data_IF_091574639437
#
_entry.id   IF_091574639437
#
_cell.length_a   1.000
_cell.length_b   1.000
_cell.length_c   1.000
_cell.angle_alpha   90.00
_cell.angle_beta   90.00
_cell.angle_gamma   90.00
#
_symmetry.space_group_name_H-M   'P 1'
#
loop_
_entity.id
_entity.type
_entity.pdbx_description
1 polymer ?
#
# COMPACT_ATOMS: atom_id res chain seq x y z
N UNK A 1 16.68 -29.29 -11.18
CA UNK A 1 15.97 -29.59 -12.07
C UNK A 1 14.41 -28.61 -12.48
N UNK A 2 13.96 -28.37 -13.79
CA UNK A 2 12.95 -27.59 -13.64
C UNK A 2 11.74 -27.53 -13.33
N UNK A 3 11.02 -26.17 -12.33
CA UNK A 3 10.02 -26.30 -12.15
C UNK A 3 9.35 -24.96 -12.93
N UNK A 4 8.52 -25.10 -13.78
CA UNK A 4 8.40 -23.88 -14.97
C UNK A 4 7.38 -22.93 -14.11
N UNK A 5 7.46 -21.96 -14.11
CA UNK A 5 5.92 -20.46 -14.08
C UNK A 5 5.31 -21.36 -15.48
N UNK A 6 4.22 -21.05 -14.98
CA UNK A 6 2.95 -20.81 -16.03
C UNK A 6 2.81 -19.42 -15.37
N UNK A 7 2.99 -18.16 -16.40
CA UNK A 7 2.44 -16.69 -16.46
C UNK A 7 1.38 -16.67 -17.66
N UNK A 8 -0.01 -16.75 -17.34
CA UNK A 8 -1.05 -16.60 -18.10
C UNK A 8 -1.27 -15.31 -18.12
N UNK A 9 -0.95 -14.39 -19.93
CA UNK A 9 -1.11 -13.28 -19.92
C UNK A 9 -2.38 -13.26 -20.69
N UNK A 10 -3.02 -12.65 -19.79
CA UNK A 10 -4.99 -12.09 -20.48
C UNK A 10 -4.25 -10.67 -21.57
N UNK A 11 -4.64 -10.84 -22.40
CA UNK A 11 -4.12 -9.88 -23.61
C UNK A 11 -5.55 -8.87 -23.85
N UNK A 12 -5.50 -7.93 -23.32
CA UNK A 12 -6.93 -7.33 -23.87
C UNK A 12 -6.38 -6.14 -24.70
N UNK A 13 -7.28 -6.14 -25.81
CA UNK A 13 -6.97 -5.43 -27.04
C UNK A 13 -7.87 -4.24 -27.07
N UNK A 14 -7.50 -3.22 -26.75
CA UNK A 14 -8.02 -2.02 -27.02
C UNK A 14 -7.76 -0.65 -28.27
N UNK A 15 -8.56 -1.39 -29.34
CA UNK A 15 -7.80 -0.22 -30.79
C UNK A 15 -8.56 0.94 -30.68
N UNK A 16 -7.50 1.93 -30.57
CA UNK A 16 -8.31 3.50 -30.55
C UNK A 16 -7.66 3.82 -32.24
N UNK A 17 -8.27 4.05 -32.93
CA UNK A 17 -8.32 4.65 -34.40
C UNK A 17 -9.10 5.61 -34.69
N UNK A 18 -7.65 6.71 -33.89
CA UNK A 18 -8.15 8.36 -34.24
C UNK A 18 -7.64 8.79 -35.53
N UNK A 19 -8.37 9.14 -36.81
CA UNK A 19 -7.95 9.84 -38.05
C UNK A 19 -9.39 11.01 -38.12
N UNK A 20 -8.69 11.96 -37.69
CA UNK A 20 -9.12 13.57 -38.28
C UNK A 20 -8.93 13.90 -39.13
N UNK A 21 -10.01 14.26 -40.66
CA UNK A 21 -9.89 15.03 -41.47
C UNK A 21 -11.22 15.26 -41.85
N UNK A 22 -11.60 16.77 -41.76
CA UNK A 22 -11.97 17.90 -42.32
C UNK A 22 -13.61 17.51 -42.99
N UNK A 23 -14.62 17.68 -42.69
CA UNK A 23 -15.88 18.23 -43.37
C UNK A 23 -15.90 18.39 -44.75
N UNK A 24 -16.67 18.00 -45.70
CA UNK A 24 -17.73 18.53 -46.61
C UNK A 24 -18.96 17.53 -46.77
N UNK A 25 -20.39 18.89 -46.95
CA UNK A 25 -21.29 18.07 -47.30
C UNK A 25 -22.01 16.36 -48.45
N UNK A 26 -23.25 16.25 -47.62
CA UNK A 26 -24.56 16.39 -48.16
C UNK A 26 -25.13 15.18 -49.37
N UNK A 27 -24.95 14.15 -48.74
CA UNK A 27 -26.16 13.51 -49.33
C UNK A 27 -26.75 12.22 -48.82
N UNK A 28 -28.13 12.41 -48.37
CA UNK A 28 -29.39 10.90 -48.51
C UNK A 28 -29.69 10.52 -49.65
N UNK A 29 -30.20 9.17 -49.94
CA UNK A 29 -30.74 8.63 -49.35
C UNK A 29 -30.69 6.84 -49.55
N UNK A 30 -31.44 6.07 -48.67
CA UNK A 30 -31.87 4.98 -48.95
C UNK A 30 -31.78 3.53 -48.31
N UNK A 31 -33.03 3.10 -47.55
CA UNK A 31 -33.15 2.31 -46.76
C UNK A 31 -33.54 0.98 -47.28
N UNK A 32 -32.51 -0.29 -47.48
CA UNK A 32 -32.95 -1.66 -48.05
C UNK A 32 -32.55 -2.31 -45.99
N UNK A 33 -33.55 -3.22 -46.42
CA UNK A 33 -33.38 -4.45 -44.94
C UNK A 33 -33.20 -5.84 -44.88
N UNK A 34 -32.93 -6.73 -44.11
CA UNK A 34 -33.22 -8.42 -44.22
C UNK A 34 -31.57 -8.34 -44.64
N UNK A 35 -31.04 -9.50 -43.44
CA UNK A 35 -31.19 -10.55 -43.05
C UNK A 35 -30.88 -10.82 -41.45
N UNK A 36 -31.33 -11.61 -40.83
CA UNK A 36 -30.92 -12.54 -39.47
C UNK A 36 -30.62 -14.05 -40.18
N UNK A 37 -29.20 -14.40 -39.92
CA UNK A 37 -28.92 -15.79 -39.51
C UNK A 37 -28.22 -16.32 -38.19
N UNK A 38 -29.93 -17.00 -38.07
CA UNK A 38 -29.00 -17.83 -36.82
C UNK A 38 -27.96 -18.63 -36.74
N UNK A 39 -27.05 -19.10 -35.80
CA UNK A 39 -26.26 -20.54 -36.04
C UNK A 39 -26.37 -20.66 -34.26
N UNK A 40 -26.09 -22.41 -34.20
CA UNK A 40 -26.64 -22.55 -33.14
C UNK A 40 -25.63 -23.31 -32.38
N UNK A 41 -25.08 -23.20 -31.04
CA UNK A 41 -24.27 -24.03 -30.41
C UNK A 41 -24.76 -24.82 -29.06
N UNK A 42 -25.43 -25.80 -29.00
CA UNK A 42 -25.86 -26.90 -27.68
C UNK A 42 -26.05 -26.67 -26.36
N UNK A 43 -26.50 -26.24 -25.74
CA UNK A 43 -26.71 -26.35 -24.30
C UNK A 43 -26.41 -27.75 -23.94
N UNK A 44 -25.32 -28.44 -22.79
CA UNK A 44 -25.31 -29.38 -22.09
C UNK A 44 -25.81 -29.57 -20.59
N UNK A 45 -27.29 -30.08 -20.62
CA UNK A 45 -27.85 -30.29 -19.56
C UNK A 45 -27.63 -31.33 -18.98
N UNK A 46 -27.22 -31.13 -17.92
CA UNK A 46 -27.45 -33.11 -16.67
C UNK A 46 -27.93 -32.40 -15.48
N UNK A 47 -29.34 -33.41 -15.77
CA UNK A 47 -30.20 -33.36 -14.61
C UNK A 47 -29.38 -34.44 -13.35
N UNK A 48 -29.26 -34.31 -12.22
CA UNK A 48 -28.87 -35.46 -11.31
C UNK A 48 -30.34 -35.11 -10.52
N UNK A 49 -30.70 -36.21 -10.13
CA UNK A 49 -32.47 -36.24 -9.37
C UNK A 49 -31.85 -36.09 -7.76
N UNK A 50 -32.45 -35.48 -6.88
CA UNK A 50 -33.31 -36.40 -5.80
C UNK A 50 -33.67 -37.50 -5.60
N UNK A 51 -33.28 -38.08 -4.57
CA UNK A 51 -33.74 -38.76 -3.03
C UNK A 51 -32.97 -39.30 -2.51
N UNK A 52 -33.51 -40.27 -1.16
CA UNK A 52 -32.85 -41.19 -0.36
C UNK A 52 -32.12 -40.28 1.00
N UNK A 53 -32.56 -39.74 1.84
CA UNK A 53 -32.12 -39.78 3.36
C UNK A 53 -32.44 -41.02 4.05
N UNK A 54 -31.11 -41.26 4.78
CA UNK A 54 -31.72 -42.11 6.13
C UNK A 54 -30.02 -41.94 6.96
N UNK A 55 -30.07 -41.61 8.38
CA UNK A 55 -29.72 -41.65 9.45
C UNK A 55 -28.61 -42.67 9.27
N UNK A 56 -27.09 -42.64 10.15
CA UNK A 56 -27.04 -42.81 11.59
C UNK A 56 -25.88 -41.56 12.41
N UNK A 57 -26.67 -41.67 13.84
CA UNK A 57 -25.84 -41.55 15.08
C UNK A 57 -24.29 -40.80 15.24
N UNK A 58 -24.75 -40.08 15.93
CA UNK A 58 -23.39 -39.70 17.21
C UNK A 58 -22.55 -40.07 17.44
N UNK A 59 -21.42 -39.35 17.49
CA UNK A 59 -20.42 -39.75 19.08
C UNK A 59 -19.92 -38.50 19.78
N UNK A 60 -20.31 -38.19 20.96
CA UNK A 60 -19.89 -37.40 21.83
C UNK A 60 -18.85 -37.90 22.89
N UNK A 61 -17.84 -37.10 23.17
CA UNK A 61 -16.84 -37.54 24.22
C UNK A 61 -16.43 -36.31 25.07
N UNK A 62 -16.73 -36.00 26.26
CA UNK A 62 -16.43 -35.06 27.10
C UNK A 62 -15.43 -35.27 27.71
N UNK A 63 -14.44 -34.70 28.22
CA UNK A 63 -13.37 -34.74 29.41
C UNK A 63 -13.47 -33.38 30.27
N UNK A 64 -13.18 -33.69 31.43
CA UNK A 64 -13.57 -32.05 32.14
C UNK A 64 -12.31 -32.14 32.90
N UNK A 65 -11.81 -30.73 33.61
CA UNK A 65 -10.97 -30.61 34.43
C UNK A 65 -10.80 -30.69 36.00
N UNK A 66 -9.59 -31.13 36.14
CA UNK A 66 -8.96 -30.90 37.37
C UNK A 66 -7.98 -30.20 37.75
N UNK A 67 -7.88 -29.28 39.09
CA UNK A 67 -7.11 -28.86 39.19
C UNK A 67 -6.69 -29.19 40.89
N UNK A 68 -5.24 -29.19 40.85
CA UNK A 68 -4.78 -28.79 42.30
C UNK A 68 -3.28 -28.78 42.36
N UNK A 69 -2.89 -27.62 43.63
CA UNK A 69 -1.49 -27.21 43.82
C UNK A 69 -0.97 -28.02 44.54
N UNK A 70 0.36 -27.48 44.40
CA UNK A 70 1.78 -27.87 45.22
C UNK A 70 3.45 -26.97 45.07
N UNK A 71 3.62 -26.63 46.32
CA UNK A 71 4.65 -25.79 46.03
C UNK A 71 5.91 -25.92 46.49
N UNK A 72 7.21 -26.11 46.14
CA UNK A 72 8.91 -25.84 46.79
C UNK A 72 9.37 -26.94 47.42
N UNK A 73 10.53 -27.51 47.76
CA UNK A 73 11.62 -26.90 47.65
C UNK A 73 12.66 -27.88 47.13
N UNK A 74 13.92 -27.16 46.14
CA UNK A 74 15.45 -27.39 46.36
C UNK A 74 16.22 -28.00 47.25
N UNK A 75 16.89 -28.66 45.81
CA UNK A 75 18.74 -28.59 46.31
C UNK A 75 19.50 -29.38 45.18
N UNK A 76 20.47 -28.64 44.41
CA UNK A 76 21.71 -28.85 44.35
C UNK A 76 22.57 -29.86 43.61
N UNK A 77 23.27 -29.56 42.59
CA UNK A 77 24.47 -30.63 42.15
C UNK A 77 24.62 -31.92 42.05
N UNK A 78 25.35 -32.62 40.84
CA UNK A 78 26.16 -31.58 39.52
C UNK A 78 26.44 -33.43 38.68
N UNK A 79 27.37 -33.02 37.74
CA UNK A 79 27.87 -31.98 36.89
C UNK A 79 27.86 -31.85 35.66
N UNK A 80 28.28 -31.31 34.58
CA UNK A 80 28.65 -31.00 33.12
C UNK A 80 29.22 -31.99 32.26
N UNK A 81 28.41 -32.33 30.55
CA UNK A 81 28.79 -31.95 29.08
C UNK A 81 28.20 -31.67 28.35
N UNK A 82 29.43 -30.37 27.78
CA UNK A 82 29.13 -29.57 26.67
C UNK A 82 28.95 -30.49 25.16
N UNK A 83 28.34 -30.02 24.11
CA UNK A 83 28.44 -29.08 23.49
C UNK A 83 27.22 -29.00 22.28
N UNK A 84 26.54 -27.65 22.07
CA UNK A 84 25.49 -27.75 20.69
C UNK A 84 25.24 -25.65 20.38
N UNK A 85 24.88 -26.01 19.14
CA UNK A 85 24.63 -24.61 18.81
C UNK A 85 25.93 -24.22 17.93
N UNK A 86 25.85 -23.33 17.22
CA UNK A 86 25.62 -22.40 16.46
C UNK A 86 24.20 -22.59 15.25
N UNK A 87 23.12 -22.01 15.06
CA UNK A 87 22.11 -22.01 14.14
C UNK A 87 20.96 -21.13 14.48
N UNK A 88 20.69 -20.02 15.09
CA UNK A 88 19.69 -18.48 14.96
C UNK A 88 20.14 -17.54 15.07
N UNK A 89 19.20 -16.43 14.04
CA UNK A 89 19.53 -15.12 13.84
C UNK A 89 19.35 -14.98 14.71
N UNK A 90 19.98 -13.62 16.04
CA UNK A 90 19.43 -13.09 17.15
C UNK A 90 18.54 -11.96 16.73
N UNK A 91 17.62 -11.97 17.12
CA UNK A 91 16.24 -11.00 17.56
C UNK A 91 17.23 -10.25 18.80
N UNK A 92 17.64 -9.12 18.63
CA UNK A 92 17.89 -7.75 19.72
C UNK A 92 16.49 -6.73 19.86
N UNK A 93 15.97 -7.16 21.06
CA UNK A 93 14.86 -5.92 21.11
C UNK A 93 16.04 -4.90 22.04
N UNK A 94 15.70 -3.47 21.58
CA UNK A 94 15.98 -2.48 22.11
C UNK A 94 14.95 -1.44 21.41
N UNK A 95 13.99 -0.89 21.59
CA UNK A 95 13.33 0.20 21.05
C UNK A 95 13.42 1.38 21.23
N UNK A 96 12.79 2.97 20.06
CA UNK A 96 13.07 3.65 19.73
C UNK A 96 14.32 4.13 18.95
N UNK A 97 14.55 4.48 17.96
CA UNK A 97 15.54 5.40 16.81
C UNK A 97 15.70 6.83 17.34
N UNK A 98 16.34 6.71 18.01
CA UNK A 98 16.85 8.69 18.45
C UNK A 98 18.01 8.95 17.91
N UNK A 99 17.60 9.16 16.45
CA UNK A 99 18.56 10.22 15.26
C UNK A 99 18.53 11.31 15.40
N UNK A 100 19.83 11.61 15.45
CA UNK A 100 19.69 13.58 16.03
C UNK A 100 18.36 14.40 14.70
N UNK A 101 18.49 13.55 13.39
CA UNK A 101 17.32 14.14 12.49
C UNK A 101 15.73 13.77 12.88
N UNK A 102 15.29 12.35 13.55
CA UNK A 102 13.79 12.81 14.41
C UNK A 102 13.47 13.33 15.26
N UNK A 103 14.77 14.53 15.93
CA UNK A 103 14.06 15.89 16.45
C UNK A 103 13.97 16.94 15.78
N UNK A 104 15.00 17.11 14.42
CA UNK A 104 14.62 18.38 13.70
C UNK A 104 13.23 18.05 12.73
N UNK A 105 13.15 16.66 12.72
CA UNK A 105 12.11 16.34 11.79
C UNK A 105 10.67 16.57 12.66
N UNK A 106 10.58 16.34 13.78
CA UNK A 106 9.37 17.12 14.88
C UNK A 106 8.88 18.45 15.26
N UNK A 107 10.46 18.98 14.96
CA UNK A 107 10.25 20.45 14.87
C UNK A 107 10.01 21.84 13.73
N UNK A 108 10.78 20.97 12.79
CA UNK A 108 9.87 21.31 11.06
C UNK A 108 8.23 21.06 10.70
N UNK A 109 7.65 19.88 11.38
CA UNK A 109 6.31 19.18 11.19
C UNK A 109 5.21 20.32 12.49
N UNK A 110 5.79 21.01 13.57
CA UNK A 110 5.53 22.01 14.40
C UNK A 110 5.49 23.61 13.60
N UNK A 111 6.23 23.65 12.78
CA UNK A 111 6.13 24.78 12.10
C UNK A 111 5.13 25.20 10.86
N UNK A 112 5.12 26.44 10.07
CA UNK A 112 3.98 26.64 8.84
C UNK A 112 4.69 25.58 8.04
N UNK A 113 3.88 24.97 7.45
CA UNK A 113 4.38 24.36 5.93
C UNK A 113 4.22 25.54 4.67
N UNK A 114 5.15 25.12 3.84
CA UNK A 114 5.84 26.53 3.35
C UNK A 114 5.56 25.71 1.40
N UNK A 115 6.34 26.49 0.65
CA UNK A 115 6.57 26.09 -0.77
C UNK A 115 8.03 26.75 -0.92
N UNK A 116 8.68 25.96 -1.18
CA UNK A 116 10.52 26.13 -1.21
C UNK A 116 10.59 26.24 -2.67
N UNK A 117 11.63 26.78 -2.97
CA UNK A 117 11.55 27.67 -4.60
C UNK A 117 12.23 26.26 -5.21
N UNK A 118 12.94 25.11 -4.65
CA UNK A 118 13.36 24.20 -5.35
C UNK A 118 12.46 22.78 -5.35
N UNK A 119 10.91 22.78 -4.83
CA UNK A 119 10.23 22.05 -4.77
C UNK A 119 9.94 21.45 -5.51
N UNK A 120 10.39 21.27 -6.87
CA UNK A 120 10.55 20.52 -8.45
C UNK A 120 11.78 18.89 -8.20
N UNK A 121 12.72 19.81 -7.59
CA UNK A 121 14.00 19.02 -7.19
C UNK A 121 13.91 18.68 -6.33
N UNK A 122 13.18 18.83 -5.22
CA UNK A 122 12.94 17.68 -4.06
C UNK A 122 12.09 16.88 -4.20
N UNK A 123 10.74 17.07 -4.43
CA UNK A 123 9.72 16.18 -5.03
C UNK A 123 10.44 15.16 -5.64
N UNK A 124 10.82 15.43 -6.95
CA UNK A 124 11.89 14.88 -7.89
C UNK A 124 12.67 13.72 -7.18
N UNK A 125 13.77 14.38 -6.36
CA UNK A 125 14.84 13.10 -5.31
C UNK A 125 13.91 12.59 -4.28
N UNK A 126 12.58 13.06 -3.88
CA UNK A 126 11.72 11.97 -3.00
C UNK A 126 11.14 10.77 -3.34
N UNK A 127 10.72 10.95 -4.60
CA UNK A 127 9.79 10.19 -5.57
C UNK A 127 11.25 8.99 -6.13
N UNK A 128 12.35 8.92 -6.23
CA UNK A 128 13.28 8.10 -6.62
C UNK A 128 13.11 7.96 -5.02
N UNK A 129 13.50 7.83 -3.81
CA UNK A 129 14.04 7.39 -2.39
C UNK A 129 12.59 6.13 -2.20
N UNK A 130 11.50 6.91 -2.43
CA UNK A 130 10.03 6.21 -2.48
C UNK A 130 9.95 5.48 -2.92
N UNK A 131 10.32 5.31 -4.55
CA UNK A 131 10.56 3.78 -5.93
C UNK A 131 11.76 2.95 -5.05
N UNK A 132 12.41 3.38 -4.68
CA UNK A 132 13.82 2.63 -4.27
C UNK A 132 13.24 1.68 -2.79
N UNK A 133 12.50 1.71 -2.35
CA UNK A 133 11.81 0.79 -1.13
C UNK A 133 12.75 0.82 0.19
N UNK A 134 12.89 2.26 0.08
CA UNK A 134 14.28 1.96 1.35
C UNK A 134 13.41 2.46 2.71
N UNK A 135 12.46 2.77 2.49
CA UNK A 135 12.19 3.85 4.14
C UNK A 135 11.54 3.73 4.87
N UNK A 136 11.34 3.19 6.18
CA UNK A 136 10.90 2.22 7.36
C UNK A 136 10.57 3.06 8.31
N UNK A 137 10.15 2.43 9.60
CA UNK A 137 9.83 2.95 10.75
C UNK A 137 10.58 3.77 11.50
N UNK A 138 12.16 2.90 11.50
CA UNK A 138 13.45 2.94 12.46
C UNK A 138 13.98 4.83 11.62
N UNK A 139 13.81 4.82 10.43
CA UNK A 139 14.60 5.29 9.49
C UNK A 139 15.95 4.95 8.74
N UNK A 140 16.73 5.89 8.25
CA UNK A 140 17.97 5.40 7.89
C UNK A 140 18.27 7.15 7.64
N UNK A 141 20.10 6.91 7.18
CA UNK A 141 20.77 8.00 7.20
C UNK A 141 21.31 7.71 5.82
N UNK A 142 20.90 8.52 4.64
CA UNK A 142 21.26 8.13 3.31
C UNK A 142 22.89 8.62 2.77
N UNK A 143 24.05 8.88 3.92
CA UNK A 143 25.73 8.20 3.72
C UNK A 143 25.91 7.11 4.24
N UNK A 144 25.46 6.75 5.12
CA UNK A 144 25.50 5.70 5.72
C UNK A 144 24.89 3.93 5.37
N UNK A 145 24.57 4.36 4.12
CA UNK A 145 24.01 2.63 3.31
C UNK A 145 25.29 1.71 3.47
N UNK A 146 24.49 0.43 3.71
CA UNK A 146 25.43 -0.74 2.66
C UNK A 146 25.48 -0.62 1.11
N UNK A 147 26.07 -1.26 0.66
CA UNK A 147 26.31 -1.30 -0.68
C UNK A 147 24.98 -1.34 -1.56
N UNK A 148 24.01 -3.01 -1.25
CA UNK A 148 23.05 -3.00 -1.59
C UNK A 148 21.79 -2.48 -1.69
N UNK A 149 21.90 -1.30 -0.75
CA UNK A 149 20.78 -0.18 -0.53
C UNK A 149 21.01 0.75 -1.18
N UNK A 150 22.12 1.83 -1.37
CA UNK A 150 22.63 2.45 -2.32
C UNK A 150 22.94 2.06 -3.78
N UNK A 151 23.06 1.02 -4.06
CA UNK A 151 22.52 0.45 -5.72
C UNK A 151 21.19 0.84 -5.73
N UNK A 152 20.09 0.22 -4.61
CA UNK A 152 18.85 0.63 -5.22
C UNK A 152 18.51 2.18 -5.28
N UNK A 153 18.81 2.93 -4.51
CA UNK A 153 18.40 4.31 -5.09
C UNK A 153 19.32 4.74 -5.92
N UNK A 154 20.53 4.29 -6.29
CA UNK A 154 21.21 5.01 -7.95
C UNK A 154 20.41 4.27 -9.14
N UNK A 155 20.00 2.67 -8.78
CA UNK A 155 19.11 2.40 -9.88
C UNK A 155 17.98 3.97 -10.26
N UNK A 156 16.98 4.23 -9.54
CA UNK A 156 16.03 5.12 -9.21
C UNK A 156 16.40 6.66 -9.88
N UNK A 157 17.71 7.04 -8.77
CA UNK A 157 18.29 8.29 -9.11
C UNK A 157 18.39 8.37 -11.04
N UNK A 158 19.23 7.44 -11.28
CA UNK A 158 19.80 7.13 -12.69
C UNK A 158 19.07 7.13 -13.85
N UNK A 159 17.57 6.40 -13.20
CA UNK A 159 16.52 6.44 -14.25
C UNK A 159 15.86 8.13 -14.41
N UNK A 160 15.50 8.73 -13.09
CA UNK A 160 15.33 10.02 -13.40
C UNK A 160 16.22 10.88 -13.98
N UNK A 161 17.33 10.83 -13.79
CA UNK A 161 18.28 11.30 -14.57
C UNK A 161 17.89 11.55 -15.89
N UNK A 162 18.52 10.77 -16.73
CA UNK A 162 18.76 9.88 -17.71
C UNK A 162 16.86 10.19 -18.52
N UNK A 163 15.66 10.14 -17.72
CA UNK A 163 14.31 9.85 -18.47
C UNK A 163 13.46 10.50 -17.82
N UNK A 164 13.56 11.11 -16.89
CA UNK A 164 12.58 11.94 -16.10
C UNK A 164 12.28 13.14 -17.01
N UNK A 165 10.95 13.35 -16.27
CA UNK A 165 10.34 14.83 -17.16
C UNK A 165 10.89 16.24 -16.63
N UNK A 166 10.87 16.23 -14.83
CA UNK A 166 10.70 17.29 -13.93
C UNK A 166 11.73 17.31 -13.03
N UNK A 167 12.03 18.27 -12.15
CA UNK A 167 12.96 18.16 -11.03
C UNK A 167 14.79 17.98 -11.99
N UNK A 168 15.08 16.73 -11.18
CA UNK A 168 16.85 16.37 -11.62
C UNK A 168 17.15 16.10 -13.09
N UNK A 169 15.55 15.66 -13.81
CA UNK A 169 15.79 15.28 -15.08
C UNK A 169 16.82 16.35 -16.05
N UNK A 170 17.06 15.31 -17.07
CA UNK A 170 18.60 15.82 -17.72
C UNK A 170 19.43 16.82 -17.39
N UNK A 171 19.37 16.87 -16.02
CA UNK A 171 20.56 17.27 -15.44
C UNK A 171 21.95 16.88 -15.90
N UNK A 172 22.10 15.68 -16.10
CA UNK A 172 23.33 15.17 -16.73
C UNK A 172 23.27 14.66 -18.14
N UNK A 173 24.16 15.17 -19.24
CA UNK A 173 24.09 14.99 -20.61
C UNK A 173 23.80 13.43 -21.20
N UNK A 174 23.03 12.91 -21.46
CA UNK A 174 22.62 12.12 -22.15
C UNK A 174 23.39 12.41 -23.48
N UNK A 175 24.05 10.98 -23.94
CA UNK A 175 24.95 10.71 -25.26
C UNK A 175 25.17 9.01 -26.07
N UNK A 176 25.24 9.36 -27.44
CA UNK A 176 25.18 7.90 -27.71
C UNK A 176 26.61 7.96 -28.88
N UNK A 177 26.47 6.30 -28.69
CA UNK A 177 28.02 6.18 -29.40
C UNK A 177 27.38 4.91 -31.05
N UNK A 178 25.89 5.16 -30.97
CA UNK A 178 25.71 4.32 -32.18
C UNK A 178 25.30 3.02 -31.94
N UNK A 179 25.13 2.48 -31.00
CA UNK A 179 24.74 1.40 -30.10
C UNK A 179 23.70 1.12 -28.92
N UNK A 180 24.16 2.35 -27.78
CA UNK A 180 23.16 2.68 -26.89
C UNK A 180 23.23 4.41 -26.28
N UNK A 181 22.15 4.67 -25.92
CA UNK A 181 22.41 5.99 -24.97
C UNK A 181 23.23 5.49 -23.73
N UNK A 182 23.82 6.60 -23.17
CA UNK A 182 24.81 6.28 -22.29
C UNK A 182 24.73 8.00 -21.87
N UNK A 183 25.45 7.88 -20.31
CA UNK A 183 25.91 9.02 -19.12
C UNK A 183 27.21 8.69 -19.14
N UNK A 184 27.99 9.73 -18.99
CA UNK A 184 29.36 10.03 -18.30
C UNK A 184 29.52 9.63 -17.12
N UNK A 185 30.27 8.61 -16.79
CA UNK A 185 30.69 8.40 -15.06
C UNK A 185 30.74 9.55 -14.10
N UNK A 186 31.94 10.66 -14.91
CA UNK A 186 32.25 11.40 -14.06
C UNK A 186 31.16 12.06 -13.85
N UNK A 187 30.45 12.94 -14.79
CA UNK A 187 29.53 13.62 -14.74
C UNK A 187 28.19 13.12 -13.62
N UNK A 188 27.87 11.94 -13.57
CA UNK A 188 26.93 10.80 -13.11
C UNK A 188 27.26 11.03 -11.57
N UNK A 189 28.72 10.88 -11.26
CA UNK A 189 29.23 10.32 -10.09
C UNK A 189 29.35 11.96 -9.38
N UNK A 190 29.40 13.05 -10.10
CA UNK A 190 29.08 14.54 -9.42
C UNK A 190 27.52 14.59 -9.28
N UNK A 191 27.05 14.06 -9.82
CA UNK A 191 25.29 14.15 -9.77
C UNK A 191 24.75 13.97 -8.31
N UNK A 192 25.10 12.49 -8.25
CA UNK A 192 25.00 11.25 -6.98
C UNK A 192 25.36 11.85 -6.02
N UNK A 193 26.56 12.10 -6.05
CA UNK A 193 27.14 12.89 -4.25
C UNK A 193 26.62 13.79 -4.67
N UNK A 194 26.39 15.25 -5.18
CA UNK A 194 25.50 16.61 -4.84
C UNK A 194 24.41 15.78 -4.27
N UNK A 195 23.59 14.93 -4.67
CA UNK A 195 22.41 14.63 -4.29
C UNK A 195 22.38 14.30 -3.05
N UNK A 196 23.15 13.11 -2.13
CA UNK A 196 23.14 12.35 -1.08
C UNK A 196 24.51 12.33 -0.53
N UNK A 197 25.74 12.60 -1.22
CA UNK A 197 27.13 12.04 -0.83
C UNK A 197 27.24 10.88 -1.39
N UNK A 198 27.08 10.67 -2.55
CA UNK A 198 27.49 9.10 -2.95
C UNK A 198 28.95 8.91 -3.34
N UNK A 199 29.80 7.80 -2.82
CA UNK A 199 31.21 7.53 -2.94
C UNK A 199 31.08 7.20 -5.02
N UNK A 200 30.70 6.14 -5.12
CA UNK A 200 30.89 5.26 -6.29
C UNK A 200 29.84 4.91 -6.98
N UNK A 201 29.51 4.88 -8.20
CA UNK A 201 28.58 4.13 -9.12
C UNK A 201 28.58 2.63 -8.97
N UNK A 202 27.36 1.93 -8.66
CA UNK A 202 27.25 0.72 -8.60
C UNK A 202 26.98 -0.12 -9.54
N UNK A 203 27.69 -0.88 -9.81
CA UNK A 203 27.25 -1.53 -11.39
C UNK A 203 26.40 -2.39 -11.41
N UNK A 204 25.36 -2.80 -11.85
CA UNK A 204 24.36 -4.15 -11.36
C UNK A 204 23.51 -4.38 -12.71
N UNK A 205 22.26 -5.33 -12.53
CA UNK A 205 21.59 -5.84 -13.79
C UNK A 205 21.27 -4.29 -14.67
N UNK A 206 20.53 -3.24 -14.34
CA UNK A 206 19.60 -2.29 -14.90
C UNK A 206 21.45 -1.18 -15.32
N UNK A 207 22.29 -0.85 -14.44
CA UNK A 207 23.11 -0.23 -14.67
C UNK A 207 24.52 -0.47 -14.53
N UNK A 208 25.05 -0.76 -16.32
CA UNK A 208 26.17 -0.64 -16.50
C UNK A 208 27.10 -0.06 -16.95
N UNK A 209 28.50 -0.07 -15.83
CA UNK A 209 29.47 0.64 -16.03
C UNK A 209 30.49 0.55 -16.55
N UNK A 210 31.15 0.64 -18.11
CA UNK A 210 32.29 0.21 -18.68
C UNK A 210 32.65 1.46 -19.39
N UNK A 211 34.37 1.63 -19.41
CA UNK A 211 34.78 2.37 -19.84
C UNK A 211 34.67 4.05 -19.91
N UNK A 212 34.14 4.55 -18.77
CA UNK A 212 33.98 6.04 -18.32
C UNK A 212 32.07 6.02 -18.66
N UNK A 213 31.73 5.53 -19.26
CA UNK A 213 30.43 5.07 -19.54
C UNK A 213 29.37 4.75 -18.88
N UNK A 214 27.83 5.03 -18.28
CA UNK A 214 26.95 3.95 -17.52
C UNK A 214 25.93 4.25 -18.69
N UNK A 215 25.69 3.24 -18.78
CA UNK A 215 24.43 2.82 -19.60
C UNK A 215 23.52 2.27 -18.67
N UNK A 216 22.22 2.68 -18.89
CA UNK A 216 20.97 2.04 -18.58
C UNK A 216 19.72 1.43 -19.08
N UNK A 217 19.67 0.20 -18.78
CA UNK A 217 18.85 -0.76 -19.43
C UNK A 217 17.53 -0.71 -18.85
N UNK A 218 16.39 -0.17 -19.09
CA UNK A 218 14.93 -0.61 -18.28
C UNK A 218 14.36 -1.65 -17.84
N UNK A 219 13.85 -1.82 -16.70
CA UNK A 219 12.94 -3.03 -15.97
C UNK A 219 11.68 -2.55 -16.40
N UNK A 220 10.73 -3.47 -16.77
CA UNK A 220 8.92 -3.15 -17.32
C UNK A 220 8.59 -3.73 -15.58
N UNK A 221 7.23 -3.05 -15.23
CA UNK A 221 6.36 -3.88 -13.74
C UNK A 221 7.05 -3.74 -12.44
N UNK A 222 7.60 -3.17 -12.11
CA UNK A 222 7.75 -2.40 -10.50
C UNK A 222 6.83 -1.90 -10.11
N UNK A 223 6.07 -1.97 -8.73
CA UNK A 223 5.39 -1.24 -7.97
C UNK A 223 6.01 -0.12 -7.62
N UNK A 224 4.89 0.77 -7.70
CA UNK A 224 4.70 2.34 -7.46
C UNK A 224 4.87 2.80 -5.69
N UNK A 225 5.71 3.66 -5.36
CA UNK A 225 5.28 4.49 -4.45
C UNK A 225 5.13 6.03 -4.20
N UNK A 226 4.21 6.44 -4.34
CA UNK A 226 3.90 8.08 -4.05
C UNK A 226 3.81 8.48 -2.70
N UNK A 227 3.89 9.56 -2.99
CA UNK A 227 2.99 10.84 -1.74
C UNK A 227 1.93 11.03 -2.17
N UNK A 228 0.81 10.90 -1.61
CA UNK A 228 -0.31 12.38 -1.88
C UNK A 228 -0.26 13.08 -1.10
N UNK A 229 -0.66 15.00 -1.61
CA UNK A 229 -0.58 16.09 -0.89
C UNK A 229 0.48 16.03 -0.18
N UNK A 230 1.77 16.03 -0.68
CA UNK A 230 2.77 16.21 0.06
C UNK A 230 2.97 17.87 0.18
N UNK A 231 3.74 18.08 1.52
CA UNK A 231 3.63 19.65 2.53
C UNK A 231 5.27 19.34 2.72
N UNK A 232 5.46 20.94 2.35
CA UNK A 232 7.27 21.51 2.89
C UNK A 232 7.07 21.90 4.10
N UNK A 233 8.24 21.96 4.72
CA UNK A 233 8.70 22.24 6.62
C UNK A 233 10.05 22.96 6.09
N UNK A 234 10.02 24.02 6.49
CA UNK A 234 11.86 24.73 6.68
C UNK A 234 12.16 25.68 7.36
N UNK A 235 13.49 25.56 7.98
CA UNK A 235 14.49 25.74 8.30
C UNK A 235 15.56 26.90 8.45
N UNK A 236 16.57 27.28 9.30
CA UNK A 236 17.98 27.89 8.52
C UNK A 236 19.08 26.51 7.96
N UNK A 237 18.72 25.11 8.02
CA UNK A 237 19.32 23.69 7.74
C UNK A 237 18.88 22.97 6.69
N UNK A 238 17.45 23.12 7.33
CA UNK A 238 16.54 21.65 6.58
C UNK A 238 15.62 22.06 5.54
N UNK A 239 15.29 21.31 4.55
CA UNK A 239 14.04 21.43 3.99
C UNK A 239 13.35 19.72 3.97
N UNK A 240 12.08 19.66 5.10
CA UNK A 240 10.99 18.44 4.99
C UNK A 240 10.49 18.58 4.24
N UNK A 241 10.28 17.19 3.47
CA UNK A 241 9.14 16.34 2.33
C UNK A 241 8.46 15.97 3.27
N UNK A 242 7.05 16.04 3.23
CA UNK A 242 6.24 15.08 3.76
C UNK A 242 5.00 14.89 3.19
N UNK A 243 4.54 13.52 3.45
CA UNK A 243 2.96 13.71 3.15
C UNK A 243 2.44 12.00 3.70
N UNK A 244 1.02 11.45 3.23
CA UNK A 244 0.70 10.23 3.51
C UNK A 244 1.69 9.16 1.80
N UNK A 245 2.33 8.72 2.14
CA UNK A 245 2.35 7.52 1.06
C UNK A 245 1.51 6.09 0.76
N UNK A 246 1.25 6.14 -0.41
CA UNK A 246 0.46 5.28 -0.85
C UNK A 246 1.44 4.12 -1.35
N UNK A 247 1.41 3.29 -1.13
CA UNK A 247 1.83 1.86 -2.31
C UNK A 247 0.85 1.08 -2.60
N UNK A 248 1.02 1.64 -4.33
CA UNK A 248 0.13 0.49 -5.30
C UNK A 248 1.11 -0.27 -6.64
N UNK A 249 0.30 -1.22 -6.73
CA UNK A 249 0.98 -2.19 -8.11
C UNK A 249 -0.05 -2.81 -9.17
N UNK A 250 0.79 -3.54 -10.12
CA UNK A 250 0.15 -3.72 -11.30
C UNK A 250 -1.02 -4.65 -11.18
N UNK A 251 -1.50 -5.22 -9.16
CA UNK A 251 -2.58 -5.90 -9.15
C UNK A 251 -3.98 -4.90 -8.85
N UNK A 252 -3.82 -3.85 -9.06
CA UNK A 252 -4.37 -2.61 -8.42
C UNK A 252 -4.59 -3.22 -6.80
N UNK A 253 -3.83 -3.70 -5.76
CA UNK A 253 -3.75 -3.60 -4.52
C UNK A 253 -2.90 -2.22 -4.16
N UNK A 254 -3.87 -1.54 -3.26
CA UNK A 254 -3.00 -0.28 -2.90
C UNK A 254 -3.14 -0.18 -1.16
N UNK A 255 -2.47 0.34 -0.85
CA UNK A 255 -2.32 0.46 0.36
C UNK A 255 -1.68 1.64 0.94
N UNK A 256 -2.39 2.36 1.79
CA UNK A 256 -1.35 3.67 2.64
C UNK A 256 -0.40 2.90 3.69
N UNK A 257 1.12 3.31 3.46
CA UNK A 257 2.18 2.95 4.17
C UNK A 257 2.39 3.67 5.50
N UNK A 258 2.18 4.80 5.61
CA UNK A 258 2.88 5.71 6.43
C UNK A 258 2.88 7.18 6.10
N UNK A 259 3.16 8.15 7.23
CA UNK A 259 3.75 9.38 6.13
C UNK A 259 4.95 9.06 5.86
N UNK A 260 5.34 9.86 4.57
CA UNK A 260 6.91 9.71 4.83
C UNK A 260 7.69 10.81 4.80
N UNK A 261 8.52 10.66 6.18
CA UNK A 261 8.75 11.88 6.10
C UNK A 261 10.61 11.75 5.47
N UNK A 262 10.81 12.73 4.58
CA UNK A 262 12.35 12.56 3.92
C UNK A 262 12.67 14.44 3.93
N UNK A 263 14.38 14.30 4.82
CA UNK A 263 14.71 15.25 4.66
C UNK A 263 16.32 15.64 3.75
N UNK A 264 16.01 16.96 3.77
CA UNK A 264 17.10 17.48 3.01
C UNK A 264 17.72 18.36 3.80
N UNK A 265 18.81 18.53 3.77
CA UNK A 265 19.94 19.75 4.00
C UNK A 265 20.02 20.66 2.75
N UNK A 266 19.99 22.05 3.40
CA UNK A 266 20.34 22.47 2.68
C UNK A 266 21.58 22.84 2.63
N UNK A 267 22.18 23.04 0.89
CA UNK A 267 23.31 23.15 0.13
C UNK A 267 23.80 23.91 -1.12
N UNK A 268 24.46 24.86 -0.97
CA UNK A 268 24.75 26.04 -1.76
C UNK A 268 26.02 25.15 -2.66
N UNK A 269 26.30 24.51 -2.26
CA UNK A 269 27.75 23.93 -2.45
C UNK A 269 27.15 22.47 -3.69
N UNK A 270 25.87 22.16 -3.43
CA UNK A 270 25.36 21.25 -4.46
C UNK A 270 24.74 21.46 -5.54
N UNK A 271 24.71 21.46 -6.33
CA UNK A 271 23.73 21.88 -8.03
C UNK A 271 22.37 21.76 -8.09
N UNK A 272 21.88 21.49 -6.86
CA UNK A 272 20.73 21.36 -5.86
C UNK A 272 19.93 21.77 -5.18
N UNK A 273 21.32 22.57 -4.85
CA UNK A 273 20.50 23.73 -3.39
C UNK A 273 20.43 22.82 -2.44
N UNK A 274 20.70 21.67 -2.00
CA UNK A 274 20.05 20.73 -1.35
C UNK A 274 21.41 19.46 -1.43
N UNK A 275 20.71 18.57 -0.34
CA UNK A 275 21.47 17.46 -0.42
C UNK A 275 20.82 16.07 0.78
N UNK A 276 20.02 15.52 -0.26
CA UNK A 276 19.24 14.61 0.53
C UNK A 276 20.20 13.76 1.84
N UNK A 277 19.54 13.64 3.60
CA UNK A 277 20.12 13.09 4.55
C UNK A 277 19.44 12.23 5.16
N UNK A 278 18.37 12.18 5.55
CA UNK A 278 17.69 11.27 5.74
C UNK A 278 15.96 10.67 5.47
N UNK A 279 15.58 9.72 6.00
CA UNK A 279 14.46 9.27 5.58
C UNK A 279 13.58 8.06 6.20
N UNK A 280 11.96 8.21 6.77
CA UNK A 280 11.30 7.79 7.49
C UNK A 280 10.09 7.61 6.91
N UNK A 281 9.44 6.39 7.74
CA UNK A 281 7.90 6.44 7.75
C UNK A 281 7.28 6.45 9.04
N UNK A 282 6.90 7.61 9.22
CA UNK A 282 5.99 8.12 9.98
C UNK A 282 4.46 7.25 10.54
N UNK A 283 4.18 6.67 11.16
CA UNK A 283 2.91 6.70 11.64
C UNK A 283 1.79 6.94 12.37
N UNK A 284 1.56 7.91 11.24
CA UNK A 284 0.68 9.04 11.66
C UNK A 284 -0.77 9.19 11.39
N UNK A 285 -1.28 8.10 11.82
CA UNK A 285 -2.52 7.15 11.69
C UNK A 285 -3.67 8.39 12.85
N UNK A 286 -4.09 9.17 12.18
CA UNK A 286 -4.81 10.14 12.37
C UNK A 286 -5.84 9.09 14.10
N UNK A 287 -6.17 9.68 15.17
CA UNK A 287 -6.63 9.25 16.07
C UNK A 287 -8.75 9.15 15.85
N UNK A 288 -8.74 8.17 15.92
CA UNK A 288 -10.12 8.34 15.91
C UNK A 288 -10.87 8.33 17.47
N UNK A 289 -11.55 9.09 18.03
CA UNK A 289 -12.16 8.85 19.42
C UNK A 289 -13.12 7.78 19.94
N UNK A 290 -14.08 7.35 18.89
CA UNK A 290 -14.96 6.67 18.81
C UNK A 290 -15.56 6.21 17.41
N UNK A 291 -16.23 5.14 17.44
CA UNK A 291 -16.93 4.43 16.22
C UNK A 291 -18.39 4.66 16.40
N UNK A 292 -19.50 5.32 15.93
CA UNK A 292 -20.97 4.76 15.58
C UNK A 292 -21.29 3.77 14.75
N UNK A 293 -22.46 2.91 14.55
CA UNK A 293 -22.53 2.36 13.82
C UNK A 293 -24.05 2.39 13.44
N UNK A 294 -24.77 2.05 12.19
CA UNK A 294 -25.98 1.88 12.42
C UNK A 294 -26.90 0.72 12.79
N UNK A 295 -26.19 -0.46 12.96
CA UNK A 295 -26.24 -1.95 13.30
C UNK A 295 -24.85 -2.72 13.85
N UNK A 296 -25.27 -3.96 14.47
CA UNK A 296 -24.43 -4.35 14.80
C UNK A 296 -24.61 -6.06 15.14
N UNK A 297 -23.58 -6.32 14.69
CA UNK A 297 -24.33 -7.93 14.76
C UNK A 297 -24.06 -9.01 16.35
N UNK A 298 -24.80 -9.25 16.85
CA UNK A 298 -25.26 -9.84 18.20
C UNK A 298 -24.08 -10.60 18.73
N UNK A 299 -23.06 -10.22 19.90
CA UNK A 299 -22.27 -10.90 20.25
C UNK A 299 -22.44 -12.46 20.29
N UNK A 300 -21.59 -13.44 19.81
CA UNK A 300 -21.74 -15.17 20.04
C UNK A 300 -20.45 -15.82 19.80
N UNK A 301 -20.76 -17.02 20.72
CA UNK A 301 -19.33 -18.03 20.78
C UNK A 301 -17.92 -17.00 21.30
N UNK A 302 -18.38 -16.16 21.94
CA UNK A 302 -16.88 -15.46 22.47
C UNK A 302 -16.50 -13.97 21.86
N UNK A 303 -17.14 -14.29 20.70
CA UNK A 303 -16.82 -13.05 19.35
C UNK A 303 -17.94 -11.71 19.77
N UNK A 304 -17.10 -10.67 19.49
CA UNK A 304 -18.03 -9.16 19.41
C UNK A 304 -17.93 -9.13 17.38
N UNK A 305 -18.39 -8.08 17.14
CA UNK A 305 -19.23 -8.06 16.32
C UNK A 305 -18.89 -5.88 15.78
N UNK A 306 -18.66 -5.69 17.06
CA UNK A 306 -19.26 -4.04 17.05
C UNK A 306 -18.14 -3.16 16.21
N UNK A 307 -18.61 -1.85 16.00
CA UNK A 307 -18.02 -0.99 15.32
C UNK A 307 -16.44 -0.13 16.27
N UNK A 308 -16.16 -0.63 17.30
CA UNK A 308 -15.14 -0.60 17.97
C UNK A 308 -14.27 -1.49 17.41
N UNK A 309 -14.54 -2.76 16.95
CA UNK A 309 -13.34 -3.92 16.23
C UNK A 309 -12.75 -2.94 14.83
N UNK A 310 -13.23 -1.94 14.26
CA UNK A 310 -12.41 -1.30 13.18
C UNK A 310 -11.14 -0.83 13.52
N UNK A 311 -10.99 -0.32 14.50
CA UNK A 311 -10.32 0.37 15.18
C UNK A 311 -9.05 0.00 16.31
N UNK A 312 -9.33 -1.03 16.18
CA UNK A 312 -8.35 -1.55 17.37
C UNK A 312 -6.79 -2.17 17.09
N UNK A 313 -6.46 -2.67 15.81
CA UNK A 313 -5.14 -2.85 15.42
C UNK A 313 -5.31 -3.99 15.04
N UNK A 314 -6.30 -4.68 15.33
CA UNK A 314 -6.40 -6.65 15.31
C UNK A 314 -7.27 -6.48 13.56
N UNK A 315 -6.79 -6.82 12.64
CA UNK A 315 -7.35 -7.19 11.52
C UNK A 315 -8.16 -8.34 11.71
N UNK A 316 -7.71 -9.32 12.73
CA UNK A 316 -8.42 -11.05 12.64
C UNK A 316 -9.97 -10.46 13.51
N UNK A 317 -10.08 -9.29 14.24
CA UNK A 317 -11.12 -9.12 14.41
C UNK A 317 -11.94 -8.16 13.61
N UNK A 318 -13.52 -7.76 13.68
CA UNK A 318 -14.43 -7.15 12.74
C UNK A 318 -15.62 -6.33 12.89
N UNK A 319 -15.91 -5.34 12.62
CA UNK A 319 -17.62 -5.45 12.77
C UNK A 319 -18.44 -6.29 11.55
N UNK A 320 -19.27 -6.84 12.31
CA UNK A 320 -20.19 -6.90 10.89
C UNK A 320 -21.55 -6.39 11.14
N UNK A 321 -22.27 -6.20 10.24
CA UNK A 321 -23.56 -5.38 10.29
C UNK A 321 -24.25 -6.10 10.89
N UNK A 322 -25.59 -5.72 11.62
CA UNK A 322 -26.98 -6.30 11.86
C UNK A 322 -28.39 -6.31 11.45
N UNK A 323 -28.54 -6.38 10.16
CA UNK A 323 -29.77 -6.31 10.10
C UNK A 323 -30.18 -7.47 8.63
N UNK A 324 -31.33 -7.35 8.52
CA UNK A 324 -31.20 -8.40 7.68
C UNK A 324 -30.86 -8.44 5.93
N UNK A 325 -30.39 -9.00 5.44
CA UNK A 325 -29.14 -8.66 4.35
C UNK A 325 -27.82 -8.74 3.70
N UNK A 326 -27.53 -8.04 2.93
CA UNK A 326 -25.97 -7.53 2.49
C UNK A 326 -25.57 -6.20 3.43
N UNK A 327 -26.46 -5.37 4.66
CA UNK A 327 -25.95 -4.22 4.78
C UNK A 327 -26.35 -2.94 4.29
N UNK A 328 -26.50 -3.16 2.74
CA UNK A 328 -26.73 -1.89 1.95
C UNK A 328 -27.38 -0.84 2.21
N UNK A 329 -27.19 0.15 2.75
CA UNK A 329 -27.61 1.35 3.15
C UNK A 329 -27.16 1.35 4.89
N UNK A 330 -26.56 0.77 5.19
CA UNK A 330 -25.89 0.94 6.79
C UNK A 330 -25.19 1.67 6.58
N UNK A 331 -24.19 2.56 7.68
CA UNK A 331 -23.39 3.69 8.03
C UNK A 331 -22.70 3.35 9.45
N UNK A 332 -21.38 3.81 9.15
CA UNK A 332 -20.01 3.83 9.97
C UNK A 332 -19.74 5.02 10.33
N UNK A 333 -19.86 5.95 11.11
CA UNK A 333 -19.40 7.14 11.84
C UNK A 333 -18.21 7.12 12.23
N UNK A 334 -17.14 7.78 11.91
CA UNK A 334 -16.43 7.93 12.38
C UNK A 334 -15.65 8.99 13.37
N UNK A 335 -15.16 8.88 14.46
CA UNK A 335 -15.02 10.27 15.64
C UNK A 335 -13.49 10.65 15.73
N UNK A 336 -12.75 11.41 15.71
CA UNK A 336 -12.16 11.92 15.65
C UNK A 336 -11.22 12.95 16.56
N UNK A 337 -10.06 12.64 17.53
CA UNK A 337 -9.93 12.72 18.65
C UNK A 337 -9.91 14.71 18.62
N UNK A 338 -9.54 15.22 17.68
CA UNK A 338 -9.28 16.55 17.23
C UNK A 338 -9.66 16.76 16.06
N UNK A 339 -10.48 18.10 15.63
CA UNK A 339 -10.13 18.86 14.24
C UNK A 339 -8.89 19.05 13.62
N UNK A 340 -8.71 18.35 12.55
CA UNK A 340 -7.56 18.50 11.68
C UNK A 340 -7.63 17.88 10.09
N UNK A 341 -6.49 18.30 9.40
CA UNK A 341 -6.73 17.82 8.03
C UNK A 341 -6.89 16.37 7.90
N UNK A 342 -7.37 16.20 6.70
CA UNK A 342 -7.51 14.30 6.67
C UNK A 342 -7.25 14.41 4.56
N UNK A 343 -6.70 13.77 4.59
CA UNK A 343 -6.42 13.45 3.46
C UNK A 343 -7.30 12.42 2.34
N UNK A 344 -7.39 11.28 3.75
CA UNK A 344 -7.75 10.23 3.12
C UNK A 344 -8.49 8.76 4.29
N UNK A 345 -9.12 7.69 3.61
CA UNK A 345 -9.06 6.46 4.66
C UNK A 345 -8.54 5.46 4.09
N UNK A 346 -8.32 4.32 4.95
CA UNK A 346 -8.36 2.84 4.41
C UNK A 346 -9.25 2.00 4.94
N UNK A 347 -9.84 1.28 4.23
CA UNK A 347 -10.40 -0.13 4.79
C UNK A 347 -10.21 -1.10 4.23
N UNK A 348 -9.57 -2.10 5.34
CA UNK A 348 -9.78 -3.63 5.52
C UNK A 348 -10.95 -4.33 5.22
N UNK A 349 -11.13 -4.67 3.93
CA UNK A 349 -12.52 -5.30 3.31
C UNK A 349 -12.54 -6.92 3.86
N UNK A 350 -14.34 -7.13 4.31
CA UNK A 350 -14.46 -8.46 4.53
C UNK A 350 -13.58 -8.89 6.21
N UNK A 351 -14.10 -10.50 6.27
CA UNK A 351 -13.35 -10.77 7.83
C UNK A 351 -12.16 -11.77 7.25
N UNK A 352 -11.31 -10.92 7.22
CA UNK A 352 -9.80 -11.34 6.74
C UNK A 352 -9.07 -12.65 7.79
N UNK A 353 -9.73 -12.56 8.88
CA UNK A 353 -9.01 -13.01 9.68
C UNK A 353 -8.73 -14.88 9.05
N UNK A 354 -9.43 -15.58 7.92
CA UNK A 354 -8.77 -16.27 7.35
C UNK A 354 -9.56 -16.56 6.26
N UNK A 355 -9.00 -17.34 5.18
CA UNK A 355 -10.05 -17.18 3.95
C UNK A 355 -11.38 -18.11 3.90
N UNK A 356 -11.51 -19.07 4.92
CA UNK A 356 -12.71 -19.54 5.05
C UNK A 356 -13.69 -18.37 5.98
N UNK A 357 -13.16 -17.43 6.85
CA UNK A 357 -14.01 -16.15 7.14
C UNK A 357 -14.40 -15.63 6.04
N UNK A 358 -13.16 -14.87 5.44
CA UNK A 358 -13.25 -13.98 3.59
C UNK A 358 -14.43 -14.12 3.47
N UNK A 359 -14.54 -16.11 3.01
CA UNK A 359 -15.16 -16.36 1.91
C UNK A 359 -16.64 -17.07 2.25
N UNK A 360 -16.74 -17.06 3.58
CA UNK A 360 -18.28 -17.53 3.94
C UNK A 360 -19.54 -15.77 4.58
N UNK A 361 -18.59 -14.79 4.70
CA UNK A 361 -19.03 -14.15 5.09
C UNK A 361 -19.46 -12.81 3.44
N UNK A 362 -20.37 -11.86 3.92
CA UNK A 362 -20.42 -10.78 3.22
C UNK A 362 -19.31 -9.57 3.28
N UNK A 363 -18.99 -8.98 2.11
CA UNK A 363 -17.99 -8.39 2.26
C UNK A 363 -19.00 -6.95 1.06
N UNK A 364 -17.92 -6.19 1.56
CA UNK A 364 -18.44 -4.37 0.49
C UNK A 364 -18.12 -4.81 -0.59
N UNK A 365 -18.91 -3.73 -1.74
CA UNK A 365 -18.30 -3.35 -3.48
C UNK A 365 -18.69 -1.93 -3.49
N UNK A 366 -19.31 -1.52 -3.05
CA UNK A 366 -19.35 0.36 -3.06
C UNK A 366 -19.50 0.79 -1.48
N UNK A 367 -19.08 1.89 -1.22
CA UNK A 367 -19.35 2.86 -0.12
C UNK A 367 -19.43 4.39 -0.74
N UNK A 368 -20.07 5.34 -0.59
CA UNK A 368 -19.90 6.88 0.06
C UNK A 368 -19.47 7.14 0.79
N UNK A 369 -18.10 8.07 0.54
CA UNK A 369 -17.66 8.44 1.99
C UNK A 369 -17.74 9.83 2.19
N UNK A 370 -18.49 10.38 3.13
CA UNK A 370 -18.23 11.80 3.44
C UNK A 370 -17.51 12.15 4.37
N UNK A 371 -16.32 13.05 4.13
CA UNK A 371 -15.10 13.67 4.63
C UNK A 371 -15.35 15.04 6.17
N UNK A 372 -16.79 15.30 5.54
CA UNK A 372 -17.90 16.64 6.31
C UNK A 372 -17.32 17.87 4.93
N UNK A 373 -18.46 18.17 5.45
CA UNK A 373 -18.42 20.05 4.84
C UNK A 373 -18.92 20.03 3.25
N UNK A 374 -19.66 18.33 2.86
CA UNK A 374 -20.22 17.79 1.94
C UNK A 374 -19.05 17.73 0.87
N UNK A 375 -17.79 17.11 1.37
CA UNK A 375 -16.50 16.60 0.71
C UNK A 375 -17.15 14.89 0.64
N UNK A 376 -17.92 14.82 -0.48
CA UNK A 376 -18.30 12.98 -0.52
C UNK A 376 -17.35 12.42 -1.37
N UNK A 377 -16.86 10.97 -1.38
CA UNK A 377 -16.20 10.28 -2.61
C UNK A 377 -17.40 9.05 -2.48
N UNK A 378 -17.75 8.82 -3.81
CA UNK A 378 -18.31 7.77 -4.06
C UNK A 378 -16.91 6.59 -4.67
N UNK A 379 -16.81 5.49 -4.27
CA UNK A 379 -15.73 4.17 -4.29
C UNK A 379 -16.47 2.80 -4.38
N UNK A 380 -15.61 2.40 -5.74
CA UNK A 380 -15.53 0.84 -5.92
C UNK A 380 -14.82 0.08 -4.83
N UNK A 381 -15.13 -0.86 -4.27
CA UNK A 381 -13.77 -1.33 -3.17
C UNK A 381 -13.87 -3.10 -3.93
N UNK A 382 -12.44 -2.72 -4.03
CA UNK A 382 -11.71 -4.57 -4.00
C UNK A 382 -11.65 -5.48 -3.27
N UNK A 383 -11.35 -6.62 -3.74
CA UNK A 383 -11.02 -7.41 -2.38
C UNK A 383 -10.85 -8.95 -2.64
N UNK A 384 -10.23 -9.77 -3.10
CA UNK A 384 -9.54 -11.20 -2.69
C UNK A 384 -9.48 -12.20 -2.05
N UNK A 385 -9.27 -13.19 -2.22
CA UNK A 385 -8.95 -14.34 -1.37
C UNK A 385 -8.81 -15.50 -1.73
N UNK A 386 -7.66 -16.18 -1.79
CA UNK A 386 -7.64 -17.51 -2.54
C UNK A 386 -7.03 -18.82 -0.98
N UNK A 387 -7.55 -20.03 -1.61
CA UNK A 387 -7.29 -20.82 -0.43
C UNK A 387 -6.12 -21.16 -0.36
N UNK A 388 -4.93 -21.36 0.41
CA UNK A 388 -3.87 -21.43 1.23
C UNK A 388 -2.83 -19.94 1.39
N UNK A 389 -4.15 -18.68 1.32
CA UNK A 389 -3.57 -17.60 1.74
C UNK A 389 -3.37 -17.57 3.39
N UNK A 390 -2.49 -16.64 3.97
CA UNK A 390 -2.71 -16.85 5.35
C UNK A 390 -3.29 -15.26 5.70
N UNK A 391 -3.80 -15.29 6.86
CA UNK A 391 -4.60 -14.27 6.97
C UNK A 391 -4.03 -12.50 6.58
N UNK A 392 -2.59 -12.71 6.95
CA UNK A 392 -1.86 -11.11 6.41
C UNK A 392 -2.03 -11.36 5.53
N UNK A 393 -1.57 -11.86 4.43
CA UNK A 393 -1.80 -11.89 3.01
C UNK A 393 -3.25 -11.41 2.72
N UNK A 394 -4.40 -12.41 3.38
CA UNK A 394 -5.19 -11.88 2.86
C UNK A 394 -6.03 -9.81 3.44
N UNK A 395 -5.33 -9.58 4.45
CA UNK A 395 -5.54 -8.43 5.09
C UNK A 395 -4.87 -7.49 4.13
N UNK A 396 -3.84 -7.44 3.46
CA UNK A 396 -2.91 -6.76 2.99
C UNK A 396 -3.79 -6.99 1.28
N UNK A 397 -4.00 -7.93 1.01
CA UNK A 397 -4.94 -7.98 -0.59
C UNK A 397 -6.50 -7.58 -0.54
N UNK A 398 -7.00 -6.65 1.03
CA UNK A 398 -8.05 -6.59 1.07
C UNK A 398 -8.38 -4.94 1.55
N UNK A 399 -7.11 -4.33 1.52
CA UNK A 399 -6.70 -2.86 1.82
C UNK A 399 -7.36 -1.85 0.76
N UNK A 400 -8.16 -0.82 1.15
CA UNK A 400 -8.72 -0.52 -0.27
C UNK A 400 -8.88 1.51 0.15
N UNK A 401 -7.84 2.26 -0.55
CA UNK A 401 -7.64 3.40 -0.34
C UNK A 401 -8.50 4.33 -0.51
N UNK A 402 -9.16 5.62 -0.12
CA UNK A 402 -10.49 6.42 -0.58
C UNK A 402 -9.79 7.53 -0.21
N UNK A 403 -8.84 8.16 -1.22
CA UNK A 403 -8.42 9.64 -1.03
C UNK A 403 -9.65 10.73 -1.68
N UNK A 404 -9.02 12.17 -1.12
CA UNK A 404 -9.61 13.38 -1.51
C UNK A 404 -9.05 13.67 -2.63
N UNK A 405 -9.57 14.82 -3.56
CA UNK A 405 -8.71 15.79 -4.40
C UNK A 405 -8.11 16.84 -3.46
N UNK A 406 -8.51 16.30 -2.20
CA UNK A 406 -7.54 18.06 -1.60
C UNK A 406 -8.06 17.78 -0.26
N UNK A 407 -7.31 17.72 0.94
CA UNK A 407 -7.60 17.43 1.82
C UNK A 407 -8.30 18.40 3.04
N UNK A 408 -9.15 17.80 3.63
CA UNK A 408 -10.30 18.54 4.51
C UNK A 408 -9.96 18.63 6.04
N UNK A 409 -10.29 20.14 6.34
CA UNK A 409 -10.36 20.01 7.83
C UNK A 409 -11.81 19.67 8.63
N UNK A 410 -11.77 18.35 9.08
CA UNK A 410 -13.25 17.37 9.80
C UNK A 410 -12.15 16.78 11.03
N UNK A 411 -13.32 16.64 12.10
CA UNK A 411 -13.29 16.14 12.92
C UNK A 411 -14.45 14.63 12.90
N UNK A 412 -14.86 14.40 11.06
CA UNK A 412 -15.99 13.10 11.41
C UNK A 412 -15.78 12.96 9.98
N UNK A 413 -16.26 11.34 9.97
CA UNK A 413 -15.95 10.45 8.87
C UNK A 413 -17.18 9.76 8.58
N UNK A 414 -18.16 9.47 7.63
CA UNK A 414 -19.45 8.90 7.73
C UNK A 414 -19.11 8.17 6.40
N UNK A 415 -18.86 6.95 6.44
CA UNK A 415 -18.65 6.20 5.49
C UNK A 415 -20.17 5.03 5.44
N UNK A 416 -20.82 5.26 4.46
CA UNK A 416 -22.16 4.33 3.90
C UNK A 416 -21.73 3.31 3.03
N UNK A 417 -22.65 2.12 3.18
CA UNK A 417 -22.59 0.97 2.41
C UNK A 417 -23.36 1.08 1.51
N UNK A 418 -22.91 1.32 0.14
CA UNK A 418 -24.08 1.90 -1.46
C UNK A 418 -23.86 0.13 -2.16
N UNK A 419 -23.46 -0.77 -2.03
CA UNK A 419 -23.14 -1.94 -2.24
C UNK A 419 -22.10 -3.00 -1.90
N UNK A 420 -22.80 -4.40 -1.70
CA UNK A 420 -21.86 -5.32 -0.76
C UNK A 420 -22.45 -6.94 -1.65
N UNK A 421 -22.10 -7.77 -1.37
CA UNK A 421 -21.96 -9.15 -1.90
C UNK A 421 -22.15 -9.98 -0.83
N UNK A 422 -23.46 -10.56 -0.54
CA UNK A 422 -23.24 -11.86 0.68
C UNK A 422 -22.21 -12.92 0.25
N UNK A 423 -21.56 -13.65 1.40
CA UNK A 423 -21.34 -15.18 1.07
C UNK A 423 -21.22 -15.87 0.58
N UNK A 424 -20.37 -17.22 0.93
CA UNK A 424 -20.62 -18.41 0.78
C UNK A 424 -22.10 -18.97 1.71
N UNK A 425 -21.94 -18.35 3.28
CA UNK A 425 -22.92 -18.88 4.38
C UNK A 425 -23.56 -18.03 4.70
N UNK A 426 -23.40 -16.77 4.83
CA UNK A 426 -23.84 -15.75 5.70
C UNK A 426 -24.07 -14.28 4.64
N UNK A 427 -25.24 -13.81 4.47
CA UNK A 427 -25.45 -12.43 4.30
C UNK A 427 -24.84 -10.86 5.24
N UNK A 428 -24.79 -11.30 6.18
CA UNK A 428 -23.94 -10.32 6.90
C UNK A 428 -22.71 -9.59 6.63
N UNK A 429 -22.66 -8.35 6.27
CA UNK A 429 -21.34 -7.82 5.94
C UNK A 429 -20.35 -7.67 6.68
N UNK A 430 -19.03 -7.84 6.56
CA UNK A 430 -18.24 -7.48 7.83
C UNK A 430 -17.08 -7.08 7.10
N UNK A 431 -16.36 -5.76 7.97
CA UNK A 431 -15.30 -5.16 7.46
C UNK A 431 -14.30 -5.17 8.81
N UNK A 432 -12.93 -5.67 8.23
CA UNK A 432 -11.88 -5.88 9.54
C UNK A 432 -11.51 -4.40 10.10
N UNK A 433 -10.80 -3.32 9.63
CA UNK A 433 -10.25 -2.40 10.13
C UNK A 433 -10.83 -1.02 9.26
N UNK A 434 -10.26 0.21 9.88
CA UNK A 434 -10.79 1.36 8.95
C UNK A 434 -9.05 2.27 10.08
N UNK A 435 -8.13 2.85 8.71
CA UNK A 435 -7.34 3.55 9.19
C UNK A 435 -8.10 5.33 8.31
N UNK A 436 -7.14 6.42 8.97
CA UNK A 436 -7.31 7.79 9.06
C UNK A 436 -6.14 8.31 8.27
N UNK A 437 -5.85 8.54 7.96
CA UNK A 437 -4.33 9.88 7.43
C UNK A 437 -4.61 11.00 6.42
#
# INVERSE_FOLDING_TARGET
MKKSFIAMAISVIVSAVAVGCTSADVQEPGAINIETTQETTEEVTQEISEDQASEETSEEASEEASAETATSEDSAADESSEDATEGASKDSKSEASDSEYDSEIDKLLASKAITPDNKDIISSIANDVLLSDLLSEKGFVFSDMDKDTDAKIQRELIETLAYGKEGIAGSVEKKDDGSKQYMSEDDLKKALKDIYGAGEIISGYEVKVDNGKVYYDFGDGEPWKAVDHPQFFEDDKYILFTGPSIYGDNSSVEFYVGHADILFKKNSDSKYGVTLVYGRYRKDNIKISSVETSSELAASKGKTYSGKNLIDGDFKTVWCEGVKGEGVGETITLKLEKKQLVSGIQICNGYTASYNLYTSNGVLTDVKVDFGNGKTVDHEIGGYAYEGFTADVIAENNYNVIELDEPVETDTITIKITGAKKGAKYDDTCVSEIMVY
#
